data_IF_983812719129
#
_entry.id   IF_983812719129
#
_cell.length_a   1.000
_cell.length_b   1.000
_cell.length_c   1.000
_cell.angle_alpha   90.00
_cell.angle_beta   90.00
_cell.angle_gamma   90.00
#
_symmetry.space_group_name_H-M   'P 1'
#
loop_
_entity.id
_entity.type
_entity.pdbx_description
1 polymer ?
#
# COMPACT_ATOMS: atom_id res chain seq x y z
N UNK A 1 2.52 -8.10 -19.60
CA UNK A 1 3.09 -7.05 -18.86
C UNK A 1 2.40 -6.10 -17.76
N UNK A 2 1.33 -6.76 -17.12
CA UNK A 2 0.41 -6.44 -15.81
C UNK A 2 0.94 -6.39 -14.72
N UNK A 3 1.58 -7.23 -14.31
CA UNK A 3 2.24 -7.12 -12.91
C UNK A 3 3.15 -5.80 -12.33
N UNK A 4 3.54 -4.85 -13.77
CA UNK A 4 4.71 -4.61 -12.88
C UNK A 4 3.73 -3.22 -12.42
N UNK A 5 2.52 -2.55 -13.07
CA UNK A 5 1.62 -1.42 -12.63
C UNK A 5 0.93 -2.02 -11.73
N UNK A 6 0.28 -3.07 -11.04
CA UNK A 6 -0.52 -3.39 -9.97
C UNK A 6 0.49 -3.26 -9.27
N UNK A 7 1.97 -3.47 -8.97
CA UNK A 7 3.24 -3.54 -7.93
C UNK A 7 3.66 -1.67 -7.54
N UNK A 8 3.33 -1.46 -8.55
CA UNK A 8 4.01 0.32 -8.58
C UNK A 8 2.67 1.02 -7.77
N UNK A 9 1.43 0.73 -7.90
CA UNK A 9 0.31 0.91 -7.51
C UNK A 9 -0.03 0.82 -5.76
N UNK A 10 0.18 -0.44 -5.58
CA UNK A 10 0.68 -1.21 -4.35
C UNK A 10 1.74 -0.37 -3.49
N UNK A 11 3.17 0.08 -3.84
CA UNK A 11 4.20 0.90 -3.38
C UNK A 11 4.10 2.21 -3.54
N UNK A 12 3.01 2.94 -4.56
CA UNK A 12 2.50 4.65 -4.14
C UNK A 12 1.58 4.42 -2.93
N UNK A 13 0.73 3.15 -2.63
CA UNK A 13 -0.20 3.61 -1.62
C UNK A 13 0.42 3.23 -0.03
N UNK A 14 1.50 2.61 -0.35
CA UNK A 14 1.68 1.81 1.03
C UNK A 14 2.96 3.26 1.19
N UNK A 15 3.80 4.07 0.84
CA UNK A 15 4.03 4.98 0.90
C UNK A 15 3.33 6.18 1.41
N UNK A 16 1.92 6.42 0.83
CA UNK A 16 1.00 7.44 1.33
C UNK A 16 0.56 6.67 2.80
N UNK A 17 0.48 5.63 3.14
CA UNK A 17 -0.44 4.84 4.45
C UNK A 17 0.83 4.93 5.18
N UNK A 18 2.24 4.64 4.94
CA UNK A 18 3.38 5.00 5.74
C UNK A 18 3.34 6.23 6.25
N UNK A 19 3.54 7.06 5.18
CA UNK A 19 3.19 8.56 5.51
C UNK A 19 2.09 9.31 6.78
N UNK A 20 0.93 9.16 6.11
CA UNK A 20 -0.48 9.06 6.86
C UNK A 20 0.00 8.97 8.31
N UNK A 21 0.13 7.12 8.60
CA UNK A 21 0.21 6.80 9.72
C UNK A 21 1.43 7.06 10.92
N UNK A 22 2.41 7.17 10.54
CA UNK A 22 3.81 7.48 11.10
C UNK A 22 4.27 8.45 10.99
N UNK A 23 3.70 9.10 9.60
CA UNK A 23 4.83 10.57 9.89
C UNK A 23 6.26 10.43 8.82
N UNK A 24 7.25 11.38 9.77
CA UNK A 24 8.43 11.54 9.49
C UNK A 24 8.80 9.72 10.60
N UNK A 25 8.84 9.39 11.18
CA UNK A 25 9.15 8.31 11.55
C UNK A 25 9.93 7.32 10.33
N UNK A 26 11.15 6.76 10.86
CA UNK A 26 11.82 5.71 9.43
C UNK A 26 11.41 4.43 9.53
N UNK A 27 11.16 3.68 8.24
CA UNK A 27 10.48 2.31 8.47
C UNK A 27 11.38 1.30 9.47
N UNK A 28 12.65 1.43 9.61
CA UNK A 28 13.94 0.85 10.19
C UNK A 28 13.51 0.55 11.88
N UNK A 29 12.48 1.53 12.24
CA UNK A 29 11.91 1.74 13.07
C UNK A 29 10.75 0.97 13.79
N UNK A 30 9.88 0.77 12.69
CA UNK A 30 8.90 -0.07 12.70
C UNK A 30 8.87 -1.93 12.76
N UNK A 31 8.26 -2.29 13.62
CA UNK A 31 8.36 -3.96 14.15
C UNK A 31 8.07 -4.08 12.33
N UNK A 32 8.42 -5.84 11.99
CA UNK A 32 7.85 -6.59 10.87
C UNK A 32 6.68 -6.31 10.73
N UNK A 33 5.71 -6.77 11.61
CA UNK A 33 4.13 -6.36 11.65
C UNK A 33 3.76 -5.21 11.23
N UNK A 34 4.37 -4.51 11.78
CA UNK A 34 3.77 -3.02 11.53
C UNK A 34 3.72 -2.60 9.89
N UNK A 35 5.16 -3.29 9.22
CA UNK A 35 5.43 -3.25 8.09
C UNK A 35 4.90 -3.88 7.15
N UNK A 36 4.67 -5.25 7.39
CA UNK A 36 3.13 -6.00 6.91
C UNK A 36 1.98 -5.59 7.00
N UNK A 37 1.53 -4.97 8.09
CA UNK A 37 0.19 -4.55 7.98
C UNK A 37 0.01 -3.30 7.03
N UNK A 38 0.85 -2.33 6.93
CA UNK A 38 0.85 -1.46 6.06
C UNK A 38 0.88 -1.65 4.73
N UNK A 39 1.38 -2.56 4.64
CA UNK A 39 1.73 -3.40 2.81
C UNK A 39 0.58 -4.43 2.81
N UNK A 40 -0.25 -4.93 3.43
CA UNK A 40 -1.57 -5.78 3.35
C UNK A 40 -2.32 -4.35 3.05
N UNK A 41 -2.51 -3.57 3.75
CA UNK A 41 -3.66 -2.64 3.78
C UNK A 41 -3.60 -2.01 2.45
N UNK A 42 -2.82 -1.57 2.10
CA UNK A 42 -2.17 -1.39 0.25
C UNK A 42 -3.11 -1.67 -0.70
N UNK A 43 -2.21 -3.65 0.06
CA UNK A 43 -2.68 -4.36 -1.64
C UNK A 43 -4.34 -4.01 -1.48
N UNK A 44 -5.21 -4.09 -0.38
CA UNK A 44 -6.17 -4.26 -0.50
C UNK A 44 -6.97 -3.20 -1.20
N UNK A 45 -6.45 -2.25 -0.57
CA UNK A 45 -7.58 -1.08 -1.49
C UNK A 45 -7.24 -0.48 -2.66
N UNK A 46 -5.92 -0.76 -3.04
CA UNK A 46 -5.54 -1.00 -4.88
C UNK A 46 -6.69 -2.00 -5.18
N UNK A 47 -6.87 -3.64 -4.70
CA UNK A 47 -7.62 -3.88 -4.98
C UNK A 47 -9.16 -3.44 -4.96
N UNK A 48 -9.50 -3.18 -3.91
CA UNK A 48 -10.80 -3.10 -3.86
C UNK A 48 -10.98 -1.48 -4.97
N UNK A 49 -10.39 -0.49 -5.00
CA UNK A 49 -10.05 0.65 -6.17
C UNK A 49 -10.46 0.09 -7.38
N UNK A 50 -9.91 -0.87 -8.08
CA UNK A 50 -9.76 -1.69 -9.31
C UNK A 50 -10.63 -2.68 -9.75
N UNK A 51 -11.30 -3.15 -8.32
CA UNK A 51 -12.72 -3.91 -8.18
C UNK A 51 -13.78 -2.94 -8.77
N UNK A 52 -13.81 -1.38 -7.71
CA UNK A 52 -14.54 -0.86 -8.22
C UNK A 52 -14.57 -0.20 -9.86
N UNK A 53 -13.33 0.07 -10.23
CA UNK A 53 -12.95 0.38 -11.44
C UNK A 53 -13.70 -0.24 -12.57
N UNK A 54 -13.69 -1.68 -12.39
CA UNK A 54 -14.55 -2.48 -13.15
C UNK A 54 -15.72 -3.14 -13.52
N UNK A 55 -16.76 -2.13 -12.11
CA UNK A 55 -17.71 -1.77 -12.14
C UNK A 55 -18.39 -0.86 -12.68
N UNK A 56 -18.35 0.02 -13.34
CA UNK A 56 -18.67 0.77 -14.00
C UNK A 56 -18.13 0.96 -15.43
#
# INVERSE_FOLDING_TARGET
>A
MGESYIVREISEETKRLYQKRYGKRSPSTLSTQELDDITTEAGKRVQDKRKGRLVE
#
